data_IF_216715085763
#
_entry.id   IF_216715085763
#
_cell.length_a   1.000
_cell.length_b   1.000
_cell.length_c   1.000
_cell.angle_alpha   90.00
_cell.angle_beta   90.00
_cell.angle_gamma   90.00
#
_symmetry.space_group_name_H-M   'P 1'
#
loop_
_entity.id
_entity.type
_entity.pdbx_description
1 polymer ?
#
# COMPACT_ATOMS: atom_id res chain seq x y z
N UNK A 1 16.08 -27.63 -10.74
CA UNK A 1 14.37 -27.84 -9.91
C UNK A 1 13.23 -26.92 -10.57
N UNK A 2 13.65 -25.90 -11.56
CA UNK A 2 13.02 -25.16 -11.73
C UNK A 2 12.47 -25.67 -13.48
N UNK A 3 13.32 -26.41 -13.85
CA UNK A 3 12.82 -26.85 -15.31
C UNK A 3 12.25 -27.78 -15.56
N UNK A 4 12.08 -28.63 -14.44
CA UNK A 4 11.33 -29.85 -14.37
C UNK A 4 9.69 -29.93 -14.41
N UNK A 5 8.80 -28.66 -13.91
CA UNK A 5 7.61 -28.36 -14.16
C UNK A 5 7.09 -28.06 -15.10
N UNK A 6 8.18 -26.84 -16.34
CA UNK A 6 7.77 -26.70 -17.29
C UNK A 6 8.03 -28.16 -18.27
N UNK A 7 8.85 -28.54 -18.60
CA UNK A 7 9.41 -29.78 -19.26
C UNK A 7 8.23 -30.56 -19.10
N UNK A 8 7.45 -30.92 -17.89
CA UNK A 8 6.36 -32.10 -17.44
C UNK A 8 5.21 -31.33 -18.29
N UNK A 9 5.03 -29.90 -17.78
CA UNK A 9 3.70 -28.99 -18.84
C UNK A 9 3.89 -29.59 -20.08
N UNK A 10 5.11 -29.00 -20.87
CA UNK A 10 5.26 -29.16 -22.42
C UNK A 10 5.20 -30.72 -22.76
N UNK A 11 5.60 -31.67 -21.90
CA UNK A 11 5.06 -32.71 -21.85
C UNK A 11 3.83 -33.82 -22.10
N UNK A 12 3.31 -32.66 -21.05
CA UNK A 12 1.79 -33.49 -20.89
C UNK A 12 1.07 -32.64 -21.68
N UNK A 13 1.50 -31.30 -22.00
CA UNK A 13 0.31 -30.79 -23.38
C UNK A 13 0.66 -31.59 -25.20
N UNK A 14 1.42 -32.12 -24.94
CA UNK A 14 2.18 -32.79 -26.14
C UNK A 14 1.47 -34.16 -26.24
N UNK A 15 1.16 -34.77 -25.17
CA UNK A 15 0.60 -35.78 -24.67
C UNK A 15 -1.07 -36.28 -24.94
N UNK A 16 -1.93 -34.56 -24.51
CA UNK A 16 -2.93 -34.62 -24.54
C UNK A 16 -3.19 -34.12 -26.11
N UNK A 17 -2.60 -33.42 -26.76
CA UNK A 17 -2.70 -32.95 -27.70
C UNK A 17 -3.20 -34.11 -29.05
N UNK A 18 -2.74 -35.35 -29.08
CA UNK A 18 -3.13 -36.25 -29.97
C UNK A 18 -4.59 -37.28 -29.37
N UNK A 19 -5.49 -36.28 -28.45
CA UNK A 19 -6.40 -36.96 -27.66
C UNK A 19 -7.75 -36.29 -27.10
N UNK A 20 -7.36 -34.81 -27.86
CA UNK A 20 -8.35 -33.32 -27.60
C UNK A 20 -9.43 -33.64 -28.84
N UNK A 21 -10.43 -33.80 -28.37
CA UNK A 21 -11.45 -33.84 -29.82
C UNK A 21 -11.16 -32.54 -31.00
N UNK A 22 -10.54 -31.73 -30.40
CA UNK A 22 -10.31 -30.44 -30.97
C UNK A 22 -8.85 -30.53 -31.27
N UNK A 23 -8.28 -31.21 -32.48
CA UNK A 23 -7.02 -31.08 -32.44
C UNK A 23 -6.27 -29.50 -32.99
N UNK A 24 -5.60 -29.08 -31.60
CA UNK A 24 -4.97 -27.88 -31.82
C UNK A 24 -3.75 -28.15 -32.77
N UNK A 25 -3.46 -26.96 -33.60
CA UNK A 25 -2.64 -27.10 -34.16
C UNK A 25 -1.11 -26.96 -33.34
N UNK A 26 -0.22 -28.03 -34.31
CA UNK A 26 0.87 -27.79 -33.27
C UNK A 26 1.65 -26.79 -32.61
N UNK A 27 1.22 -25.85 -33.74
CA UNK A 27 1.69 -24.71 -33.08
C UNK A 27 1.47 -24.02 -32.61
N UNK A 28 -0.11 -23.73 -32.50
CA UNK A 28 -1.01 -22.95 -31.21
C UNK A 28 -0.49 -23.46 -29.67
N UNK A 29 -0.14 -25.27 -29.93
CA UNK A 29 0.07 -25.81 -28.39
C UNK A 29 1.05 -25.57 -28.38
N UNK A 30 2.08 -25.09 -28.98
CA UNK A 30 3.66 -24.90 -28.27
C UNK A 30 3.63 -23.12 -28.39
N UNK A 31 2.80 -22.59 -28.88
CA UNK A 31 2.08 -21.05 -28.69
C UNK A 31 2.01 -21.10 -26.75
N UNK A 32 0.96 -21.82 -26.65
CA UNK A 32 0.14 -21.44 -25.21
C UNK A 32 0.94 -22.29 -24.45
N UNK A 33 1.91 -23.21 -24.62
CA UNK A 33 3.31 -23.70 -24.02
C UNK A 33 4.13 -22.38 -23.39
N UNK A 34 4.75 -21.97 -24.37
CA UNK A 34 5.18 -20.62 -24.40
C UNK A 34 4.92 -19.65 -23.58
N UNK A 35 4.04 -19.42 -23.60
CA UNK A 35 3.05 -18.00 -22.93
C UNK A 35 2.53 -18.42 -21.73
N UNK A 36 1.93 -19.45 -21.66
CA UNK A 36 1.63 -20.73 -20.55
C UNK A 36 2.76 -20.30 -19.19
N UNK A 37 4.32 -20.89 -19.62
CA UNK A 37 5.01 -21.00 -18.69
C UNK A 37 5.77 -19.45 -18.64
N UNK A 38 5.95 -18.54 -18.94
CA UNK A 38 6.68 -17.61 -19.02
C UNK A 38 5.54 -16.90 -18.15
N UNK A 39 4.36 -16.72 -18.47
CA UNK A 39 3.44 -16.04 -17.48
C UNK A 39 3.47 -16.68 -15.95
N UNK A 40 3.80 -17.98 -15.51
CA UNK A 40 4.25 -18.30 -14.70
C UNK A 40 5.64 -17.98 -13.89
N UNK A 41 6.54 -18.16 -15.00
CA UNK A 41 7.74 -17.32 -14.24
C UNK A 41 7.79 -15.71 -14.36
N UNK A 42 6.70 -15.03 -14.79
CA UNK A 42 7.07 -13.80 -14.45
C UNK A 42 6.13 -13.69 -13.31
N UNK A 43 5.22 -14.66 -13.27
CA UNK A 43 4.35 -13.79 -11.49
C UNK A 43 5.50 -14.60 -10.39
N UNK A 44 5.71 -15.83 -10.83
CA UNK A 44 6.99 -15.79 -9.52
C UNK A 44 7.94 -15.16 -9.15
N UNK A 45 8.29 -14.16 -10.65
CA UNK A 45 9.48 -13.28 -10.18
C UNK A 45 9.04 -11.98 -9.52
N UNK A 46 7.59 -11.69 -10.19
CA UNK A 46 6.93 -10.59 -9.48
C UNK A 46 6.76 -10.75 -7.94
N UNK A 47 6.59 -11.72 -7.58
CA UNK A 47 6.05 -12.21 -6.48
C UNK A 47 7.53 -12.42 -5.50
N UNK A 48 8.53 -13.07 -6.00
CA UNK A 48 9.64 -13.24 -5.23
C UNK A 48 10.24 -11.99 -4.92
N UNK A 49 10.11 -11.29 -5.74
CA UNK A 49 10.64 -9.24 -5.63
C UNK A 49 9.56 -8.99 -4.23
N UNK A 50 8.94 -9.22 -4.35
CA UNK A 50 7.39 -8.74 -3.57
C UNK A 50 7.65 -9.06 -2.45
N UNK A 51 7.91 -10.56 -1.99
CA UNK A 51 8.36 -11.24 -1.05
C UNK A 51 9.92 -10.47 -0.17
N UNK A 52 10.79 -10.84 -1.24
CA UNK A 52 12.15 -10.00 -1.13
C UNK A 52 12.29 -8.62 -0.26
N UNK A 53 11.20 -8.11 -1.01
CA UNK A 53 10.81 -6.24 -0.15
C UNK A 53 9.65 -6.08 0.94
N UNK A 54 9.08 -6.87 0.79
CA UNK A 54 7.84 -6.51 1.62
C UNK A 54 7.37 -7.43 2.96
N UNK A 55 8.47 -8.94 2.52
CA UNK A 55 8.06 -10.17 3.59
C UNK A 55 6.38 -11.04 3.53
N UNK A 56 5.84 -10.30 2.04
CA UNK A 56 4.67 -11.44 2.32
C UNK A 56 4.29 -11.77 0.73
N UNK A 57 4.39 -12.57 0.04
CA UNK A 57 3.47 -13.02 -1.16
C UNK A 57 2.10 -12.22 -1.97
N UNK A 58 2.37 -12.69 -3.56
CA UNK A 58 0.89 -12.28 -3.75
C UNK A 58 0.16 -12.26 -3.59
N UNK A 59 -0.93 -11.54 -2.53
CA UNK A 59 -2.23 -12.08 -2.19
C UNK A 59 -3.05 -11.07 -2.82
N UNK A 60 -4.59 -10.96 -2.45
CA UNK A 60 -5.42 -10.23 -2.64
C UNK A 60 -5.46 -8.47 -2.69
N UNK A 61 -4.06 -7.96 -1.70
CA UNK A 61 -3.98 -6.82 -1.18
C UNK A 61 -3.23 -6.50 -2.62
N UNK A 62 -2.28 -6.94 -3.08
CA UNK A 62 -1.26 -6.69 -4.08
C UNK A 62 -2.01 -6.89 -5.01
N UNK A 63 -2.59 -7.59 -5.74
CA UNK A 63 -3.66 -7.44 -6.77
C UNK A 63 -4.81 -6.38 -6.54
N UNK A 64 -5.35 -6.38 -5.59
CA UNK A 64 -6.23 -5.02 -5.22
C UNK A 64 -5.54 -3.65 -5.75
N UNK A 65 -4.54 -3.71 -5.15
CA UNK A 65 -3.59 -2.58 -4.78
C UNK A 65 -3.21 -2.15 -6.95
N UNK A 66 -2.84 -3.58 -7.34
CA UNK A 66 -2.77 -3.45 -8.90
C UNK A 66 -3.71 -2.53 -10.01
N UNK A 67 -4.70 -3.54 -9.59
CA UNK A 67 -6.13 -2.68 -10.61
C UNK A 67 -6.59 -1.54 -9.87
N UNK A 68 -6.60 -1.70 -9.13
CA UNK A 68 -7.56 -0.23 -8.53
C UNK A 68 -7.15 1.44 -9.52
N UNK A 69 -8.26 2.13 -9.32
CA UNK A 69 -7.20 3.31 -9.65
C UNK A 69 -6.63 4.09 -9.11
N UNK A 70 -5.32 4.53 -9.46
CA UNK A 70 -4.33 5.43 -8.58
C UNK A 70 -3.42 4.04 -8.01
N UNK A 71 -3.77 2.89 -7.81
CA UNK A 71 -2.52 1.97 -7.19
C UNK A 71 -1.12 1.83 -7.52
N UNK A 72 -0.91 2.13 -8.67
CA UNK A 72 -0.01 1.88 -9.24
C UNK A 72 0.68 2.88 -8.71
N UNK A 73 -0.02 4.25 -9.06
CA UNK A 73 1.15 5.42 -8.54
C UNK A 73 1.13 5.76 -7.23
N UNK A 74 0.44 4.83 -6.46
CA UNK A 74 0.85 5.11 -4.71
C UNK A 74 2.15 4.23 -4.37
N UNK A 75 2.38 3.10 -5.38
CA UNK A 75 3.39 2.44 -5.80
C UNK A 75 5.27 3.36 -5.78
N UNK A 76 4.99 4.41 -5.88
CA UNK A 76 6.36 5.30 -6.70
C UNK A 76 6.90 4.90 -7.82
N UNK A 77 6.28 3.86 -8.20
CA UNK A 77 7.61 3.20 -9.07
C UNK A 77 7.92 4.24 -10.25
N UNK A 78 9.05 4.85 -10.49
CA UNK A 78 9.63 5.11 -11.26
C UNK A 78 9.43 4.57 -12.66
N UNK A 79 9.97 5.33 -13.67
CA UNK A 79 9.89 4.72 -15.44
C UNK A 79 11.28 3.72 -15.12
N UNK A 80 11.98 3.43 -14.13
CA UNK A 80 13.35 3.02 -14.41
C UNK A 80 13.09 1.65 -13.77
N UNK A 81 11.92 1.51 -12.94
CA UNK A 81 11.49 0.03 -12.44
C UNK A 81 10.46 -0.44 -13.37
N UNK A 82 9.54 0.41 -14.04
CA UNK A 82 8.95 -0.08 -15.13
C UNK A 82 10.06 -0.66 -16.59
N UNK A 83 10.33 0.18 -16.69
CA UNK A 83 11.25 -0.33 -18.24
C UNK A 83 11.66 -1.80 -17.38
N UNK A 84 12.97 -1.90 -16.55
CA UNK A 84 13.43 -3.24 -16.05
C UNK A 84 12.29 -4.21 -15.60
N UNK A 85 11.22 -3.89 -15.29
CA UNK A 85 9.95 -5.00 -15.25
C UNK A 85 9.64 -5.79 -16.54
N UNK A 86 9.52 -4.34 -17.62
CA UNK A 86 9.59 -5.14 -19.22
C UNK A 86 10.78 -5.84 -19.30
N UNK A 87 11.92 -5.16 -19.48
CA UNK A 87 13.30 -6.08 -20.02
C UNK A 87 13.17 -7.51 -18.98
N UNK A 88 12.94 -8.14 -18.21
CA UNK A 88 13.06 -8.89 -16.93
C UNK A 88 11.87 -9.62 -17.82
N UNK A 89 10.49 -9.15 -18.28
CA UNK A 89 9.52 -9.89 -18.57
C UNK A 89 9.66 -11.23 -20.30
N UNK A 90 10.34 -9.53 -20.65
CA UNK A 90 11.43 -10.21 -22.00
C UNK A 90 12.29 -11.25 -22.07
N UNK A 91 13.40 -10.85 -21.39
CA UNK A 91 13.93 -11.99 -21.18
C UNK A 91 13.13 -13.41 -20.71
N UNK A 92 12.83 -13.76 -19.85
CA UNK A 92 11.62 -14.70 -19.65
C UNK A 92 11.28 -15.13 -20.80
N UNK A 93 10.73 -14.36 -21.35
CA UNK A 93 9.31 -14.89 -22.75
C UNK A 93 10.95 -16.07 -23.67
N UNK A 94 11.69 -14.93 -24.15
CA UNK A 94 13.10 -15.90 -24.88
C UNK A 94 13.60 -16.59 -24.29
N UNK A 95 13.87 -17.11 -23.05
CA UNK A 95 14.17 -18.09 -22.62
C UNK A 95 13.32 -19.45 -22.41
N UNK A 96 12.16 -18.88 -22.70
CA UNK A 96 10.78 -20.36 -22.48
C UNK A 96 11.02 -20.35 -24.42
N UNK A 97 11.25 -19.79 -24.85
CA UNK A 97 11.43 -20.03 -26.43
C UNK A 97 12.56 -20.59 -26.67
N UNK A 98 13.75 -20.09 -26.29
CA UNK A 98 14.66 -20.82 -26.09
C UNK A 98 14.77 -22.54 -26.05
N UNK A 99 13.91 -22.75 -24.47
CA UNK A 99 14.11 -24.08 -23.83
C UNK A 99 12.97 -24.69 -24.74
N UNK A 100 11.61 -24.45 -24.95
CA UNK A 100 11.03 -25.18 -25.52
C UNK A 100 11.54 -25.72 -26.85
N UNK A 101 12.78 -24.58 -27.74
CA UNK A 101 13.21 -25.34 -28.81
C UNK A 101 14.08 -26.26 -28.74
N UNK A 102 14.85 -26.05 -27.43
CA UNK A 102 15.70 -27.22 -27.34
C UNK A 102 15.13 -28.65 -26.88
N UNK A 103 13.63 -28.36 -26.13
CA UNK A 103 13.55 -29.63 -26.08
C UNK A 103 12.77 -30.09 -27.20
N UNK A 104 11.99 -29.30 -28.11
CA UNK A 104 12.03 -30.16 -29.33
C UNK A 104 13.13 -30.86 -29.89
N UNK A 105 14.37 -30.00 -30.15
CA UNK A 105 15.80 -30.74 -31.00
C UNK A 105 16.29 -31.95 -30.15
N UNK A 106 15.95 -32.02 -29.16
CA UNK A 106 16.30 -33.24 -27.97
C UNK A 106 15.28 -34.19 -28.08
N UNK A 107 13.72 -34.19 -28.10
CA UNK A 107 13.22 -35.25 -28.04
C UNK A 107 13.13 -36.08 -28.84
N UNK A 108 13.83 -36.73 -29.55
CA UNK A 108 14.42 -38.03 -29.94
C UNK A 108 15.31 -39.36 -29.07
N UNK A 109 15.69 -37.58 -28.15
CA UNK A 109 17.20 -38.39 -27.27
C UNK A 109 16.41 -38.73 -26.39
N UNK A 110 15.63 -38.35 -25.37
CA UNK A 110 14.91 -38.16 -24.12
C UNK A 110 14.27 -39.69 -24.23
N UNK A 111 14.60 -40.61 -23.45
CA UNK A 111 13.90 -41.91 -22.99
C UNK A 111 11.89 -41.38 -22.99
N UNK A 112 11.27 -42.10 -23.61
CA UNK A 112 9.83 -41.65 -23.26
C UNK A 112 9.51 -42.48 -21.83
N UNK A 113 8.73 -41.99 -21.36
CA UNK A 113 8.17 -42.71 -20.27
C UNK A 113 7.08 -43.61 -20.66
N UNK A 114 6.82 -44.42 -20.07
CA UNK A 114 5.87 -45.65 -20.69
C UNK A 114 4.37 -44.48 -20.25
N UNK A 115 3.46 -45.15 -21.52
CA UNK A 115 2.39 -44.13 -20.84
C UNK A 115 1.61 -44.70 -19.92
N UNK A 116 1.66 -45.57 -19.00
CA UNK A 116 1.32 -45.97 -17.66
C UNK A 116 1.48 -45.09 -16.41
N UNK A 117 3.22 -44.99 -16.53
CA UNK A 117 4.22 -44.53 -15.64
C UNK A 117 3.69 -42.67 -15.74
N UNK A 118 3.20 -41.76 -16.95
CA UNK A 118 2.46 -40.84 -16.90
C UNK A 118 1.27 -40.43 -16.18
N UNK A 119 0.31 -42.28 -16.57
CA UNK A 119 -1.10 -42.05 -15.44
C UNK A 119 -0.71 -41.88 -13.82
N UNK A 120 0.26 -42.61 -13.54
CA UNK A 120 0.54 -42.74 -12.09
C UNK A 120 0.91 -41.26 -11.54
N UNK A 121 1.80 -40.78 -12.49
CA UNK A 121 2.56 -39.53 -12.07
C UNK A 121 1.33 -39.02 -11.90
N UNK A 122 0.53 -38.53 -13.12
CA UNK A 122 -0.86 -37.35 -12.98
C UNK A 122 -1.64 -37.70 -11.96
N UNK A 123 -1.58 -38.56 -11.55
CA UNK A 123 -3.22 -39.23 -10.49
C UNK A 123 -2.69 -39.13 -9.30
N UNK A 124 -1.27 -39.24 -8.81
CA UNK A 124 -0.48 -38.77 -7.67
C UNK A 124 -0.60 -37.53 -7.68
N UNK A 125 0.41 -36.34 -9.07
CA UNK A 125 -0.12 -35.09 -8.56
C UNK A 125 -1.57 -34.55 -8.15
N UNK A 126 -2.63 -34.84 -8.62
CA UNK A 126 -3.92 -34.24 -8.65
C UNK A 126 -4.19 -35.11 -7.03
N UNK A 127 -4.16 -35.99 -6.65
CA UNK A 127 -4.93 -36.40 -5.46
C UNK A 127 -3.46 -35.55 -4.09
N UNK A 128 -2.61 -35.17 -4.46
CA UNK A 128 -1.85 -34.49 -3.51
C UNK A 128 -1.97 -33.31 -3.58
N UNK A 129 -2.15 -32.86 -5.03
CA UNK A 129 -2.87 -31.20 -5.37
C UNK A 129 -4.04 -31.33 -4.29
N UNK A 130 -5.39 -31.97 -4.79
CA UNK A 130 -6.54 -32.08 -3.92
C UNK A 130 -6.65 -32.25 -2.17
N UNK A 131 -5.65 -33.10 -1.72
CA UNK A 131 -5.84 -33.63 -0.49
C UNK A 131 -4.95 -32.14 -0.07
N UNK A 132 -3.89 -31.75 -0.70
CA UNK A 132 -3.28 -30.05 0.05
C UNK A 132 -4.68 -28.81 0.20
N UNK A 133 -5.64 -28.82 -1.01
CA UNK A 133 -6.56 -28.12 -1.20
C UNK A 133 -7.70 -28.42 -0.37
N UNK A 134 -8.04 -29.37 -0.07
CA UNK A 134 -9.26 -30.46 1.10
C UNK A 134 -8.24 -29.80 2.28
N UNK A 135 -7.32 -30.18 3.00
CA UNK A 135 -6.72 -29.43 4.09
C UNK A 135 -6.51 -28.46 4.12
N UNK A 136 -6.59 -27.13 3.23
CA UNK A 136 -6.70 -26.00 3.80
C UNK A 136 -7.64 -25.98 3.78
N UNK A 137 -8.90 -26.13 3.39
CA UNK A 137 -10.61 -25.49 3.17
C UNK A 137 -11.02 -26.15 3.98
N UNK A 138 -10.46 -27.54 4.57
CA UNK A 138 -11.09 -27.54 6.42
C UNK A 138 -10.29 -26.77 7.39
N UNK A 139 -8.90 -26.45 7.27
CA UNK A 139 -8.38 -26.03 8.23
C UNK A 139 -9.08 -23.90 8.33
N UNK A 140 -9.35 -23.64 6.67
CA UNK A 140 -10.08 -22.54 7.01
C UNK A 140 -11.52 -22.60 7.92
N UNK A 141 -12.22 -23.85 7.33
CA UNK A 141 -13.64 -24.06 8.46
C UNK A 141 -13.46 -23.90 9.89
N UNK A 142 -12.37 -24.60 10.06
CA UNK A 142 -11.84 -24.60 12.04
C UNK A 142 -11.48 -22.98 12.17
N UNK A 143 -10.69 -22.50 11.41
CA UNK A 143 -9.55 -21.52 11.91
C UNK A 143 -8.42 -21.70 12.13
N UNK A 144 -7.99 -22.88 11.85
CA UNK A 144 -6.51 -23.84 12.39
C UNK A 144 -5.43 -23.22 11.79
N UNK A 145 -4.79 -21.87 12.95
CA UNK A 145 -3.58 -21.45 12.40
C UNK A 145 -2.62 -21.88 11.93
N UNK A 146 -2.24 -22.99 12.09
CA UNK A 146 -0.72 -23.49 11.79
C UNK A 146 -0.58 -23.84 10.43
N UNK A 147 -1.70 -24.08 9.84
CA UNK A 147 -1.76 -24.86 8.54
C UNK A 147 -2.29 -23.15 7.68
N UNK A 148 -2.84 -22.44 8.07
CA UNK A 148 -3.47 -21.30 7.43
C UNK A 148 -2.27 -20.34 7.21
N UNK A 149 -1.17 -19.97 8.48
CA UNK A 149 0.07 -19.72 8.46
C UNK A 149 1.36 -19.86 7.62
N UNK A 150 1.39 -21.31 7.74
CA UNK A 150 2.03 -22.06 7.02
C UNK A 150 1.90 -21.58 5.30
N UNK A 151 0.12 -21.50 5.08
CA UNK A 151 0.06 -21.42 3.58
C UNK A 151 0.75 -19.88 3.30
N UNK A 152 0.34 -19.28 3.80
CA UNK A 152 1.40 -17.80 3.48
C UNK A 152 2.99 -17.76 3.64
N UNK A 153 3.46 -18.78 3.64
CA UNK A 153 4.81 -18.93 2.93
C UNK A 153 4.84 -19.69 1.70
N UNK A 154 4.15 -19.96 1.19
CA UNK A 154 4.23 -20.79 -0.42
C UNK A 154 3.80 -19.17 -1.94
N UNK A 155 4.90 -19.33 -2.57
CA UNK A 155 4.63 -18.54 -3.57
C UNK A 155 3.25 -18.95 -4.22
N UNK A 156 2.47 -17.86 -4.76
CA UNK A 156 1.11 -18.41 -5.87
C UNK A 156 0.15 -19.32 -5.20
N UNK A 157 -0.14 -19.37 -3.80
CA UNK A 157 -0.73 -20.17 -3.08
C UNK A 157 -2.32 -19.48 -3.36
N UNK A 158 -2.75 -20.29 -3.77
CA UNK A 158 -4.44 -19.72 -4.08
C UNK A 158 -5.05 -20.73 -3.11
N UNK A 159 -5.91 -20.12 -2.44
CA UNK A 159 -5.95 -20.63 -0.78
C UNK A 159 -7.62 -21.42 -1.62
N UNK A 160 -7.96 -22.13 -1.37
CA UNK A 160 -9.39 -23.01 -1.79
C UNK A 160 -10.26 -22.82 -0.24
N UNK A 161 -11.00 -21.57 -0.37
CA UNK A 161 -12.05 -21.18 1.06
C UNK A 161 -13.28 -21.98 0.67
N UNK A 162 -14.43 -22.61 1.89
CA UNK A 162 -15.36 -23.53 1.33
C UNK A 162 -16.46 -22.68 2.20
N UNK A 163 -15.74 -21.75 2.85
CA UNK A 163 -16.51 -20.95 4.26
C UNK A 163 -18.47 -20.49 3.87
N UNK A 164 -18.52 -20.18 2.62
CA UNK A 164 -19.54 -19.88 2.15
C UNK A 164 -20.46 -20.84 1.72
N UNK A 165 -20.23 -21.71 0.91
CA UNK A 165 -20.84 -23.13 0.33
C UNK A 165 -20.98 -23.81 2.05
N UNK A 166 -20.41 -23.61 3.20
CA UNK A 166 -20.23 -24.35 4.16
C UNK A 166 -21.64 -23.76 4.73
N UNK A 167 -21.71 -22.18 4.73
CA UNK A 167 -22.68 -21.76 5.46
C UNK A 167 -23.79 -22.52 4.19
N UNK A 168 -23.92 -22.09 3.00
CA UNK A 168 -25.34 -22.61 2.35
C UNK A 168 -25.74 -24.11 2.84
N UNK A 169 -24.71 -25.21 3.30
CA UNK A 169 -25.01 -26.19 3.55
C UNK A 169 -25.78 -26.49 5.32
N UNK A 170 -25.64 -25.11 5.80
CA UNK A 170 -26.35 -24.88 7.16
C UNK A 170 -25.16 -25.50 8.13
N UNK A 171 -23.86 -25.39 7.68
CA UNK A 171 -22.40 -25.78 8.37
C UNK A 171 -22.22 -24.52 8.89
N UNK A 172 -21.66 -24.12 10.07
CA UNK A 172 -21.11 -22.93 10.96
C UNK A 172 -19.90 -22.97 11.04
N UNK A 173 -19.02 -22.46 9.61
CA UNK A 173 -17.55 -22.28 10.33
C UNK A 173 -16.87 -21.75 11.75
N UNK A 174 -16.16 -21.38 12.09
CA UNK A 174 -15.50 -21.33 13.44
C UNK A 174 -15.10 -19.90 12.83
N UNK A 175 -15.90 -18.33 12.85
CA UNK A 175 -15.18 -17.46 12.75
C UNK A 175 -13.93 -17.03 12.55
N UNK A 176 -13.52 -16.36 11.73
CA UNK A 176 -12.32 -15.45 12.10
C UNK A 176 -12.18 -14.26 12.56
N UNK A 177 -10.76 -13.95 13.24
CA UNK A 177 -10.82 -12.84 14.52
C UNK A 177 -11.64 -11.82 13.34
N UNK A 178 -11.11 -11.54 12.10
CA UNK A 178 -12.07 -10.44 11.28
C UNK A 178 -13.36 -10.44 11.22
N UNK A 179 -14.02 -11.85 11.23
CA UNK A 179 -15.34 -11.64 11.30
C UNK A 179 -15.79 -11.60 12.55
N UNK A 180 -15.20 -11.68 13.76
CA UNK A 180 -15.55 -11.68 14.81
C UNK A 180 -15.65 -10.50 15.18
N UNK A 181 -14.42 -9.09 14.64
CA UNK A 181 -14.53 -7.95 14.82
C UNK A 181 -15.54 -7.28 13.82
N UNK A 182 -16.12 -7.70 12.95
CA UNK A 182 -16.99 -7.46 12.20
C UNK A 182 -18.35 -7.56 12.68
N UNK A 183 -18.64 -8.85 13.51
CA UNK A 183 -19.56 -9.12 14.15
C UNK A 183 -19.90 -8.13 15.15
N UNK A 184 -19.19 -8.11 15.56
CA UNK A 184 -18.98 -7.12 16.66
C UNK A 184 -19.44 -5.52 16.47
N UNK A 185 -19.37 -5.33 15.36
CA UNK A 185 -19.35 -3.62 14.49
C UNK A 185 -20.46 -3.71 13.94
N UNK A 186 -21.88 -3.82 14.60
CA UNK A 186 -22.80 -2.85 14.69
C UNK A 186 -21.92 -1.32 14.91
N UNK A 187 -21.75 -0.71 13.74
CA UNK A 187 -21.26 0.67 14.10
C UNK A 187 -22.14 1.32 14.85
N UNK A 188 -22.02 1.77 16.22
CA UNK A 188 -23.08 2.77 16.95
C UNK A 188 -21.89 4.18 17.04
N UNK A 189 -21.54 4.57 15.74
CA UNK A 189 -20.70 5.88 15.96
C UNK A 189 -21.56 7.32 15.61
N UNK A 190 -21.16 8.35 16.70
CA UNK A 190 -21.18 8.64 17.25
C UNK A 190 -22.36 7.45 18.64
N UNK A 191 -21.39 7.00 20.10
CA UNK A 191 -22.05 6.56 20.55
C UNK A 191 -23.33 7.27 21.48
N UNK A 192 -23.30 8.19 21.49
CA UNK A 192 -24.63 9.47 21.72
C UNK A 192 -24.85 10.24 20.57
N UNK A 193 -25.96 10.85 20.58
CA UNK A 193 -26.11 12.17 19.71
C UNK A 193 -25.49 13.47 20.51
N UNK A 194 -25.02 13.95 19.29
CA UNK A 194 -23.83 15.04 19.32
C UNK A 194 -24.09 16.59 19.82
N UNK A 195 -23.89 16.76 20.81
CA UNK A 195 -24.59 18.33 21.70
C UNK A 195 -23.63 18.78 21.46
N UNK A 196 -23.43 19.66 20.25
CA UNK A 196 -22.98 20.89 19.86
C UNK A 196 -22.99 22.52 20.01
N UNK A 197 -22.39 23.04 20.90
CA UNK A 197 -22.26 24.54 21.33
C UNK A 197 -21.46 25.27 20.37
N UNK A 198 -21.45 26.22 19.86
CA UNK A 198 -20.63 26.94 19.34
C UNK A 198 -20.05 27.50 20.11
N UNK A 199 -18.69 27.86 19.66
CA UNK A 199 -17.17 28.60 20.69
C UNK A 199 -17.77 29.74 20.57
N UNK A 200 -17.02 30.75 21.88
CA UNK A 200 -17.53 32.20 21.69
C UNK A 200 -16.16 32.55 20.48
N UNK A 201 -15.03 32.20 20.72
CA UNK A 201 -14.12 32.53 19.48
C UNK A 201 -13.85 31.13 19.01
N UNK A 202 -14.22 31.06 17.45
CA UNK A 202 -13.78 29.65 16.60
C UNK A 202 -12.52 29.90 16.40
N UNK A 203 -11.45 28.66 16.35
CA UNK A 203 -10.44 28.85 16.00
C UNK A 203 -10.30 28.48 14.33
N UNK A 204 -9.32 28.51 14.06
CA UNK A 204 -8.84 28.17 12.55
C UNK A 204 -7.85 26.73 13.07
N UNK A 205 -8.00 25.65 11.91
CA UNK A 205 -7.66 24.76 11.97
C UNK A 205 -7.24 24.23 10.80
N UNK A 206 -5.28 23.73 11.13
CA UNK A 206 -4.49 23.40 10.06
C UNK A 206 -3.87 22.12 10.11
N UNK A 207 -4.15 20.97 9.56
CA UNK A 207 -3.36 19.80 9.93
C UNK A 207 -2.46 19.58 8.51
N UNK A 208 -1.25 19.35 9.32
CA UNK A 208 -0.18 19.14 7.94
C UNK A 208 0.04 17.70 8.37
N UNK A 209 -0.42 16.31 7.55
CA UNK A 209 -0.10 15.44 7.53
C UNK A 209 1.20 14.99 6.44
N UNK A 210 2.15 14.17 6.74
CA UNK A 210 3.42 13.94 6.25
C UNK A 210 3.40 12.33 5.97
N UNK A 211 3.63 11.72 4.85
CA UNK A 211 3.34 10.43 4.77
C UNK A 211 4.33 9.73 5.11
N UNK A 212 4.79 8.60 5.81
CA UNK A 212 5.49 7.88 6.41
C UNK A 212 6.67 8.50 7.25
N UNK A 213 6.23 9.45 8.28
CA UNK A 213 7.23 10.75 8.42
C UNK A 213 7.50 10.13 10.06
N UNK A 214 8.26 9.68 10.46
CA UNK A 214 8.61 8.75 11.96
C UNK A 214 8.50 9.59 12.87
N UNK A 215 8.66 9.37 14.08
CA UNK A 215 9.05 10.17 15.19
C UNK A 215 10.17 10.60 15.24
N UNK A 216 11.32 10.25 14.94
CA UNK A 216 12.49 10.27 15.39
C UNK A 216 12.90 11.50 13.77
N UNK A 217 12.36 11.56 13.35
CA UNK A 217 12.98 12.49 12.13
C UNK A 217 12.74 13.98 13.16
N UNK A 218 11.97 14.16 13.90
CA UNK A 218 11.77 15.54 14.91
C UNK A 218 12.99 15.76 15.24
N UNK A 219 14.16 16.27 14.80
CA UNK A 219 15.66 17.05 14.81
C UNK A 219 16.10 17.90 13.88
N UNK A 220 16.76 18.78 14.70
CA UNK A 220 17.12 19.98 14.18
C UNK A 220 18.06 19.76 12.97
N UNK A 221 18.71 18.50 12.39
CA UNK A 221 19.41 18.30 11.83
C UNK A 221 18.49 18.04 10.00
N UNK A 222 17.23 17.05 10.12
CA UNK A 222 16.26 16.97 9.31
C UNK A 222 15.30 18.00 9.24
N UNK A 223 14.68 18.68 10.07
CA UNK A 223 13.20 19.02 10.24
C UNK A 223 13.50 20.35 10.60
N UNK A 224 14.36 21.32 10.70
CA UNK A 224 14.89 22.77 11.22
C UNK A 224 13.27 23.57 11.99
N UNK A 225 12.78 23.61 10.80
CA UNK A 225 11.73 24.40 10.43
C UNK A 225 10.24 24.08 12.17
N UNK A 226 9.80 22.68 11.78
CA UNK A 226 9.61 21.93 12.47
C UNK A 226 9.81 21.87 14.11
N UNK A 227 11.26 21.43 14.01
CA UNK A 227 12.28 21.29 15.49
C UNK A 227 11.63 23.06 16.21
N UNK A 228 12.03 24.57 15.49
CA UNK A 228 12.28 25.71 15.98
C UNK A 228 10.88 25.99 16.51
N UNK A 229 9.49 25.34 15.65
CA UNK A 229 8.01 25.89 15.92
C UNK A 229 7.51 24.83 17.39
N UNK A 230 8.26 24.05 17.39
CA UNK A 230 7.63 22.58 18.66
C UNK A 230 8.64 23.32 19.54
N UNK A 231 9.51 23.71 19.81
CA UNK A 231 10.07 24.58 21.35
C UNK A 231 8.85 25.74 21.78
N UNK A 232 7.75 25.88 20.85
CA UNK A 232 6.86 27.06 21.46
C UNK A 232 6.00 26.09 21.44
N UNK A 233 5.05 24.85 20.89
CA UNK A 233 4.23 24.19 21.02
C UNK A 233 4.18 22.81 21.55
N UNK A 234 3.04 22.21 21.52
CA UNK A 234 2.90 20.85 22.63
C UNK A 234 3.80 19.87 21.63
N UNK A 235 4.35 19.13 21.93
CA UNK A 235 5.19 18.31 21.19
C UNK A 235 4.83 17.07 22.05
N UNK A 236 4.47 15.99 21.05
CA UNK A 236 4.30 14.46 21.50
C UNK A 236 5.63 13.24 21.59
N UNK A 237 6.10 13.31 22.42
CA UNK A 237 7.55 12.13 21.96
C UNK A 237 6.78 10.75 21.78
N UNK A 238 5.80 10.34 22.52
CA UNK A 238 5.29 8.90 22.28
C UNK A 238 4.19 9.06 21.80
N UNK A 239 4.06 9.39 20.83
CA UNK A 239 3.01 9.39 19.68
C UNK A 239 3.26 7.98 18.78
N UNK A 240 2.20 7.22 18.78
CA UNK A 240 1.96 6.48 17.51
C UNK A 240 0.50 5.95 17.14
N UNK A 241 0.97 5.69 15.60
CA UNK A 241 -0.19 5.89 14.92
C UNK A 241 -1.35 4.60 15.40
N UNK A 242 -2.51 4.97 14.37
CA UNK A 242 -3.20 3.59 14.67
C UNK A 242 -3.43 2.49 14.08
N UNK A 243 -2.09 2.53 12.92
CA UNK A 243 -1.61 1.69 12.17
C UNK A 243 -0.47 1.81 11.63
N UNK A 244 0.21 1.45 10.32
CA UNK A 244 1.52 0.80 10.13
C UNK A 244 1.21 1.14 8.18
N UNK A 245 0.21 1.62 8.03
CA UNK A 245 -0.25 2.01 6.91
C UNK A 245 -0.90 3.22 6.81
N UNK A 246 -1.08 4.16 5.34
CA UNK A 246 -2.20 5.48 5.16
C UNK A 246 -3.18 5.33 5.62
N UNK A 247 -4.18 4.16 5.15
CA UNK A 247 -5.31 3.63 5.08
C UNK A 247 -5.30 4.15 6.49
N UNK A 248 -4.68 3.44 7.91
CA UNK A 248 -5.34 3.17 8.94
C UNK A 248 -4.96 3.87 10.04
N UNK A 249 -3.41 5.12 9.80
CA UNK A 249 -3.29 6.19 9.91
C UNK A 249 -4.33 7.21 10.05
N UNK A 250 -4.56 7.56 8.93
CA UNK A 250 -5.18 8.87 8.46
C UNK A 250 -7.47 8.51 8.90
N UNK A 251 -7.47 7.22 8.91
CA UNK A 251 -8.50 6.68 9.93
C UNK A 251 -8.68 7.17 11.11
N UNK A 252 -7.23 6.42 11.89
CA UNK A 252 -7.69 6.85 13.28
C UNK A 252 -7.51 8.27 13.36
N UNK A 253 -6.65 9.22 13.10
CA UNK A 253 -6.90 10.46 12.94
C UNK A 253 -8.15 11.22 13.01
N UNK A 254 -8.67 10.66 12.11
CA UNK A 254 -9.71 11.74 12.04
C UNK A 254 -11.24 11.21 12.44
N UNK A 255 -11.29 10.16 12.84
CA UNK A 255 -12.52 9.11 13.42
C UNK A 255 -11.63 8.94 15.04
N UNK A 256 -10.60 8.72 15.56
CA UNK A 256 -10.21 8.34 16.79
C UNK A 256 -10.72 6.90 17.06
N UNK A 257 -10.57 6.29 15.99
CA UNK A 257 -11.02 4.83 16.24
C UNK A 257 -9.73 3.80 15.59
N UNK A 258 -9.54 2.53 15.92
CA UNK A 258 -8.72 1.85 15.45
C UNK A 258 -9.13 1.53 13.96
N UNK A 259 -8.44 1.00 13.48
CA UNK A 259 -8.52 0.71 11.55
C UNK A 259 -9.77 -0.76 11.82
N UNK A 260 -9.80 -1.46 12.43
CA UNK A 260 -10.48 -2.59 12.77
C UNK A 260 -12.11 -1.97 12.62
N UNK A 261 -12.49 -1.11 12.56
CA UNK A 261 -13.67 -0.52 12.37
C UNK A 261 -13.61 0.45 11.00
N UNK A 262 -12.77 0.01 10.17
CA UNK A 262 -12.77 0.69 9.23
C UNK A 262 -13.39 0.39 7.91
N UNK A 263 -14.07 -1.38 7.84
CA UNK A 263 -14.58 -1.87 7.04
C UNK A 263 -16.45 -1.56 7.07
N UNK A 264 -16.96 -1.42 8.55
CA UNK A 264 -18.09 -0.94 8.96
C UNK A 264 -18.78 0.46 9.05
N UNK A 265 -17.35 1.33 8.86
CA UNK A 265 -17.40 2.89 8.40
C UNK A 265 -17.39 3.32 7.44
N UNK A 266 -16.55 2.50 6.23
CA UNK A 266 -17.08 2.92 4.99
C UNK A 266 -18.14 1.74 4.52
N UNK A 267 -18.90 0.61 4.79
CA UNK A 267 -20.31 0.50 4.69
C UNK A 267 -20.98 1.54 5.08
N UNK A 268 -20.94 1.85 6.25
CA UNK A 268 -22.06 2.55 6.61
C UNK A 268 -22.31 4.46 5.81
N UNK A 269 -21.01 4.40 5.40
CA UNK A 269 -20.84 6.37 4.83
C UNK A 269 -20.83 6.88 5.70
N UNK A 270 -20.42 6.38 7.38
CA UNK A 270 -20.40 7.23 8.63
C UNK A 270 -19.44 8.36 8.72
N UNK A 271 -19.46 9.59 8.16
CA UNK A 271 -18.46 10.20 8.34
C UNK A 271 -17.66 10.68 9.95
N UNK A 272 -16.24 11.05 9.91
CA UNK A 272 -16.19 11.05 11.25
C UNK A 272 -17.02 12.50 11.97
N UNK A 273 -17.02 12.27 13.84
CA UNK A 273 -17.53 13.42 14.12
C UNK A 273 -16.82 14.62 14.14
N UNK A 274 -15.51 14.40 13.91
CA UNK A 274 -14.72 15.72 14.08
C UNK A 274 -15.06 16.69 12.84
N UNK A 275 -15.37 16.27 11.33
CA UNK A 275 -16.01 16.54 10.53
C UNK A 275 -17.27 16.96 10.16
N UNK A 276 -18.01 16.01 11.27
CA UNK A 276 -19.44 16.82 11.02
C UNK A 276 -19.69 18.04 12.03
N UNK A 277 -18.79 18.02 13.36
CA UNK A 277 -19.09 19.08 14.07
C UNK A 277 -18.55 20.42 13.53
N UNK A 278 -17.22 20.27 12.42
CA UNK A 278 -16.61 21.55 11.93
C UNK A 278 -17.57 21.94 11.17
N UNK A 279 -18.40 20.82 10.23
CA UNK A 279 -19.02 21.50 9.34
C UNK A 279 -20.95 21.69 9.93
N UNK A 280 -21.06 21.27 10.81
CA UNK A 280 -22.25 22.34 12.12
C UNK A 280 -21.78 23.53 12.51
N UNK A 281 -20.28 23.69 13.00
CA UNK A 281 -20.21 24.73 12.92
C UNK A 281 -19.49 26.30 12.26
N UNK A 282 -20.19 25.51 11.26
CA UNK A 282 -19.84 26.77 9.44
C UNK A 282 -18.48 26.94 8.88
N UNK A 283 -17.12 25.81 9.65
CA UNK A 283 -16.28 26.12 8.63
C UNK A 283 -15.97 26.10 7.32
N UNK A 284 -14.89 26.64 6.79
CA UNK A 284 -14.95 26.64 5.52
C UNK A 284 -13.81 25.50 5.21
N UNK A 285 -14.00 24.74 4.61
CA UNK A 285 -12.91 23.40 4.78
C UNK A 285 -11.99 23.47 3.02
N UNK A 286 -10.69 22.78 2.95
CA UNK A 286 -9.72 22.78 2.69
C UNK A 286 -8.68 21.72 2.55
N UNK A 287 -9.11 20.73 1.77
CA UNK A 287 -7.99 19.20 1.53
C UNK A 287 -7.22 18.83 0.39
N UNK A 288 -5.97 19.27 0.36
CA UNK A 288 -5.08 19.19 -0.18
C UNK A 288 -4.06 17.94 -0.35
N UNK A 289 -4.08 17.23 -1.44
CA UNK A 289 -3.21 15.82 -1.50
C UNK A 289 -2.44 15.78 -2.93
N UNK A 290 -1.44 14.91 -3.00
CA UNK A 290 -0.93 14.65 -4.37
C UNK A 290 -1.91 13.61 -4.94
N UNK A 291 -2.33 12.87 -4.28
CA UNK A 291 -2.97 11.57 -4.53
C UNK A 291 -4.55 11.41 -4.43
N UNK A 292 -5.36 10.51 -5.54
CA UNK A 292 -6.58 10.72 -5.41
C UNK A 292 -7.54 10.01 -4.14
N UNK A 293 -8.49 10.90 -3.53
CA UNK A 293 -9.35 10.20 -2.13
C UNK A 293 -10.10 8.61 -2.60
N UNK A 294 -10.10 8.74 -3.69
CA UNK A 294 -10.43 7.26 -4.26
C UNK A 294 -9.78 5.53 -4.01
N UNK A 295 -8.30 6.25 -3.54
CA UNK A 295 -7.78 4.69 -2.50
C UNK A 295 -6.01 5.59 -1.78
N UNK A 296 -6.50 4.85 -0.60
CA UNK A 296 -7.56 4.32 0.17
C UNK A 296 -8.56 5.24 -0.10
N UNK A 297 -10.21 4.38 -0.45
CA UNK A 297 -11.76 5.50 -0.63
C UNK A 297 -11.93 6.65 0.67
N UNK A 298 -11.12 7.48 0.89
CA UNK A 298 -11.20 8.11 1.99
C UNK A 298 -12.34 9.48 1.38
N UNK A 299 -12.77 9.70 0.36
CA UNK A 299 -13.93 9.98 -0.29
C UNK A 299 -15.15 9.59 0.36
N UNK A 300 -15.16 8.26 0.71
CA UNK A 300 -16.10 7.71 0.96
C UNK A 300 -16.26 7.32 2.23
N UNK A 301 -15.45 7.81 3.13
CA UNK A 301 -15.27 7.72 4.20
C UNK A 301 -14.79 8.31 5.21
N UNK A 302 -13.60 9.21 5.20
CA UNK A 302 -13.45 10.30 6.08
C UNK A 302 -13.38 11.84 5.59
N UNK A 303 -13.66 11.98 4.46
CA UNK A 303 -14.61 13.34 3.78
C UNK A 303 -15.56 12.78 2.97
N UNK A 304 -16.29 11.66 3.29
CA UNK A 304 -17.72 11.43 2.98
C UNK A 304 -18.61 12.53 2.66
N UNK A 305 -18.79 13.51 3.74
CA UNK A 305 -19.35 14.84 4.25
C UNK A 305 -19.30 16.13 3.48
N UNK A 306 -18.08 16.12 3.31
CA UNK A 306 -17.69 17.21 1.92
C UNK A 306 -17.71 17.56 0.73
N UNK A 307 -17.85 18.42 0.61
CA UNK A 307 -18.12 18.93 -1.33
C UNK A 307 -16.88 18.69 -2.13
N UNK A 308 -17.48 18.06 -3.31
CA UNK A 308 -16.24 18.13 -4.28
C UNK A 308 -15.24 19.25 -4.39
N UNK A 309 -15.56 20.41 -4.57
CA UNK A 309 -14.82 21.53 -4.29
C UNK A 309 -13.85 21.85 -2.95
N UNK A 310 -14.47 21.51 -1.77
CA UNK A 310 -13.07 21.06 -0.89
C UNK A 310 -12.10 20.27 -0.73
N UNK A 311 -12.29 19.51 -1.99
CA UNK A 311 -10.82 18.54 -2.18
C UNK A 311 -10.12 18.82 -3.12
N UNK A 312 -9.14 19.07 -3.06
CA UNK A 312 -8.38 19.33 -3.98
C UNK A 312 -7.32 18.16 -4.19
N UNK A 313 -7.30 17.65 -5.58
CA UNK A 313 -6.18 16.80 -5.77
C UNK A 313 -5.25 17.22 -6.62
N UNK A 314 -3.95 16.69 -6.59
CA UNK A 314 -2.99 17.27 -7.87
C UNK A 314 -2.49 15.72 -8.17
N UNK A 315 -3.78 15.27 -9.26
CA UNK A 315 -2.96 14.04 -9.83
C UNK A 315 -1.62 14.13 -10.78
N UNK A 316 -0.75 14.56 -10.60
CA UNK A 316 -0.12 14.83 -12.15
C UNK A 316 1.01 13.89 -12.06
N UNK A 317 2.16 13.84 -13.35
CA UNK A 317 3.01 13.01 -13.19
C UNK A 317 4.62 13.40 -12.83
N UNK A 318 4.28 14.71 -12.21
CA UNK A 318 5.19 15.35 -11.73
C UNK A 318 6.06 14.49 -10.28
N UNK A 319 7.16 15.10 -9.70
CA UNK A 319 7.96 14.06 -8.68
C UNK A 319 7.02 14.97 -7.47
N UNK A 320 7.24 14.13 -6.61
CA UNK A 320 6.45 14.20 -5.01
C UNK A 320 6.44 15.46 -4.78
N UNK A 321 8.03 16.03 -4.48
CA UNK A 321 8.04 16.91 -3.76
C UNK A 321 7.71 18.13 -4.57
N UNK A 322 7.28 18.42 -6.02
CA UNK A 322 6.69 19.24 -6.80
C UNK A 322 5.35 19.36 -6.63
N UNK A 323 4.86 18.56 -6.12
CA UNK A 323 3.29 18.08 -6.58
C UNK A 323 3.21 18.62 -4.33
N UNK A 324 3.79 18.26 -3.61
CA UNK A 324 3.67 19.17 -2.80
C UNK A 324 4.09 20.75 -2.44
N UNK A 325 4.94 20.89 -2.93
CA UNK A 325 5.35 22.31 -2.97
C UNK A 325 4.13 23.39 -4.07
N UNK A 326 3.31 22.56 -4.66
CA UNK A 326 1.98 23.15 -5.82
C UNK A 326 0.79 23.32 -4.68
N UNK A 327 0.55 21.58 -3.96
CA UNK A 327 -0.69 21.66 -3.32
C UNK A 327 -0.06 22.89 -1.73
N UNK A 328 0.96 23.12 -1.47
CA UNK A 328 0.96 24.11 -0.40
C UNK A 328 0.69 25.07 -0.92
N UNK A 329 0.95 25.70 -2.41
CA UNK A 329 0.93 26.94 -2.89
C UNK A 329 -0.49 27.25 -3.13
N UNK A 330 -1.04 26.26 -3.65
CA UNK A 330 -2.72 26.32 -3.36
C UNK A 330 -3.59 26.39 -1.84
N UNK A 331 -3.01 25.67 -1.07
CA UNK A 331 -3.45 25.90 0.81
C UNK A 331 -3.06 27.31 0.57
N UNK A 332 -2.25 27.92 0.56
CA UNK A 332 -1.59 29.77 0.89
C UNK A 332 -2.34 30.88 0.46
N UNK A 333 -2.81 29.99 -1.04
CA UNK A 333 -3.58 31.02 -1.68
C UNK A 333 -5.41 30.72 -1.36
N UNK A 334 -5.58 29.52 -0.82
CA UNK A 334 -7.05 29.29 -0.03
C UNK A 334 -7.12 30.32 1.20
N UNK A 335 -6.15 30.08 2.22
CA UNK A 335 -5.98 31.22 3.55
C UNK A 335 -5.56 32.67 3.02
N UNK A 336 -5.24 32.82 1.54
CA UNK A 336 -5.60 34.41 1.16
C UNK A 336 -6.68 34.76 1.11
N UNK A 337 -7.43 33.78 0.55
CA UNK A 337 -8.73 34.11 0.13
C UNK A 337 -10.27 33.71 0.43
N UNK A 338 -9.87 33.45 1.99
CA UNK A 338 -10.51 32.65 2.84
C UNK A 338 -12.01 33.94 3.25
N UNK A 339 -13.20 33.47 3.78
CA UNK A 339 -14.04 34.41 4.50
C UNK A 339 -13.45 34.58 5.38
N UNK A 340 -13.45 36.36 6.16
CA UNK A 340 -12.51 36.59 7.26
C UNK A 340 -13.68 36.18 8.80
N UNK A 341 -14.88 35.91 8.10
CA UNK A 341 -15.88 36.00 9.52
C UNK A 341 -16.11 34.49 9.92
N UNK A 342 -15.27 33.45 8.94
CA UNK A 342 -15.80 32.25 9.34
C UNK A 342 -14.61 31.57 9.02
N UNK A 343 -14.48 30.70 9.76
CA UNK A 343 -13.48 30.03 10.39
C UNK A 343 -13.04 28.56 9.31
N UNK A 344 -12.05 28.10 9.23
CA UNK A 344 -11.42 27.02 8.03
C UNK A 344 -11.05 25.75 9.04
N UNK A 345 -10.94 24.94 8.14
CA UNK A 345 -10.22 23.73 8.54
C UNK A 345 -9.68 23.31 7.40
N UNK A 346 -8.37 23.19 7.56
CA UNK A 346 -7.56 22.97 6.22
C UNK A 346 -6.63 21.56 6.48
N UNK A 347 -6.19 20.55 5.47
CA UNK A 347 -5.78 19.73 5.39
C UNK A 347 -4.96 19.23 4.45
N UNK A 348 -3.39 19.84 4.78
CA UNK A 348 -2.19 19.40 3.92
C UNK A 348 -2.10 18.02 4.18
N UNK A 349 -1.98 16.95 2.88
CA UNK A 349 -1.42 15.70 3.29
C UNK A 349 -0.01 15.80 1.97
N UNK A 350 1.49 15.51 2.56
CA UNK A 350 2.57 15.76 2.10
C UNK A 350 3.37 14.41 1.77
N UNK A 351 3.80 14.13 0.32
CA UNK A 351 4.26 12.87 -0.05
C UNK A 351 5.60 12.61 0.00
N UNK A 352 6.20 13.53 -0.28
CA UNK A 352 7.67 13.62 -0.59
C UNK A 352 8.30 12.53 0.55
N UNK A 353 7.98 12.08 1.80
CA UNK A 353 8.80 11.31 2.67
C UNK A 353 7.92 9.66 2.69
N UNK A 354 7.19 9.55 1.48
CA UNK A 354 6.58 8.26 0.94
C UNK A 354 7.88 8.04 -0.12
N UNK A 355 7.83 6.29 0.02
CA UNK A 355 9.07 5.77 -0.76
C UNK A 355 8.36 5.93 -2.13
N UNK A 356 9.30 6.49 -3.32
CA UNK A 356 10.87 6.62 -3.53
C UNK A 356 11.33 7.43 -2.66
N UNK A 357 10.68 8.24 -1.87
CA UNK A 357 11.47 9.80 -1.68
C UNK A 357 12.04 11.05 -2.43
N UNK A 358 10.74 11.83 -2.72
CA UNK A 358 11.14 12.64 -3.49
C UNK A 358 12.07 13.78 -2.94
N UNK A 359 12.76 14.52 -3.62
CA UNK A 359 13.44 15.75 -3.56
C UNK A 359 13.87 16.51 -4.18
N UNK A 360 14.34 18.25 -4.17
CA UNK A 360 14.92 18.69 -4.87
C UNK A 360 16.47 18.33 -4.82
N UNK A 361 17.21 17.60 -5.46
CA UNK A 361 18.66 17.10 -6.14
C UNK A 361 19.36 18.31 -5.55
N UNK A 362 19.19 20.23 -6.02
CA UNK A 362 19.89 20.76 -5.63
C UNK A 362 20.01 21.35 -4.05
N UNK A 363 19.34 20.68 -3.42
CA UNK A 363 19.15 21.35 -1.92
C UNK A 363 19.30 20.02 -0.94
N UNK A 364 19.64 18.94 -1.40
CA UNK A 364 20.17 17.90 -0.94
C UNK A 364 21.25 18.13 -0.07
N UNK A 365 21.21 18.11 1.37
CA UNK A 365 21.87 18.04 2.47
C UNK A 365 23.10 16.84 3.18
N UNK A 366 21.98 15.64 2.66
CA UNK A 366 22.51 14.46 3.37
C UNK A 366 23.26 13.84 1.94
N UNK A 367 24.50 13.51 2.10
CA UNK A 367 25.09 12.37 0.95
C UNK A 367 25.81 11.90 1.85
N UNK A 368 26.17 10.53 1.10
CA UNK A 368 25.59 10.31 -0.16
C UNK A 368 24.26 9.58 -0.21
N UNK A 369 23.47 9.32 -1.32
CA UNK A 369 22.35 8.72 -1.30
C UNK A 369 22.43 8.22 -2.67
N UNK A 370 21.25 7.06 -2.65
CA UNK A 370 20.42 6.61 -3.89
C UNK A 370 20.16 7.56 -4.82
N UNK A 371 20.92 7.72 -5.77
CA UNK A 371 20.44 8.25 -6.89
C UNK A 371 19.03 7.83 -7.63
N UNK A 372 19.14 6.67 -7.81
CA UNK A 372 18.54 5.92 -9.04
C UNK A 372 17.49 4.65 -8.43
N UNK A 373 16.60 4.90 -7.73
CA UNK A 373 15.67 4.02 -6.75
C UNK A 373 14.98 2.85 -7.82
N UNK A 374 15.10 1.86 -7.54
CA UNK A 374 14.49 1.02 -8.84
C UNK A 374 14.76 -0.52 -8.03
N UNK A 375 12.90 -0.73 -7.66
CA UNK A 375 12.33 -1.73 -7.10
C UNK A 375 13.11 -3.39 -6.97
N UNK A 376 13.18 -3.06 -8.46
CA UNK A 376 13.95 -4.44 -9.31
C UNK A 376 15.43 -4.54 -9.27
N UNK A 377 16.12 -3.72 -9.55
CA UNK A 377 17.39 -3.88 -9.17
C UNK A 377 18.54 -2.79 -8.17
N UNK A 378 17.82 -2.48 -7.32
CA UNK A 378 18.06 -2.20 -6.08
C UNK A 378 18.77 -3.04 -5.24
N UNK A 379 20.07 -3.42 -4.94
CA UNK A 379 20.14 -4.12 -3.39
C UNK A 379 19.96 -3.71 -2.60
N UNK A 380 18.74 -3.61 -1.22
CA UNK A 380 17.84 -2.78 -0.78
C UNK A 380 18.70 -2.98 0.67
N UNK A 381 19.63 -4.32 1.03
CA UNK A 381 20.47 -4.88 2.04
C UNK A 381 21.39 -4.20 2.15
N UNK A 382 22.03 -4.14 0.58
CA UNK A 382 23.52 -3.53 1.12
C UNK A 382 23.68 -2.11 0.39
N UNK A 383 22.41 -1.49 0.18
CA UNK A 383 22.38 0.37 -0.02
C UNK A 383 21.15 0.75 0.97
N UNK A 384 20.91 0.20 2.00
CA UNK A 384 19.59 0.54 2.85
C UNK A 384 20.18 2.06 3.34
N UNK A 385 21.81 2.09 3.83
CA UNK A 385 22.80 3.10 4.75
C UNK A 385 22.07 4.60 3.04
N UNK A 386 22.08 4.20 2.07
CA UNK A 386 21.97 5.36 0.80
C UNK A 386 20.33 5.61 1.11
N UNK A 387 19.47 4.43 0.87
CA UNK A 387 18.09 4.55 0.61
C UNK A 387 17.69 5.52 2.23
N UNK A 388 18.13 5.23 3.18
CA UNK A 388 17.88 5.93 4.72
C UNK A 388 17.77 7.78 4.14
N UNK A 389 19.28 7.86 3.31
CA UNK A 389 19.80 8.98 3.62
C UNK A 389 19.02 9.89 2.62
N UNK A 390 18.62 8.93 1.40
CA UNK A 390 17.16 9.58 0.22
C UNK A 390 16.24 10.21 0.94
N UNK A 391 15.83 9.26 1.54
CA UNK A 391 14.59 9.49 2.62
C UNK A 391 14.58 11.05 3.72
N UNK A 392 16.10 11.10 4.29
CA UNK A 392 16.21 12.02 5.01
C UNK A 392 16.11 13.38 4.35
N UNK A 393 16.77 13.20 3.00
CA UNK A 393 16.44 14.47 2.19
C UNK A 393 15.12 14.53 1.95
N UNK A 394 14.03 13.87 1.63
CA UNK A 394 12.43 14.12 1.73
C UNK A 394 12.43 14.55 2.58
N UNK A 395 12.26 14.21 4.26
CA UNK A 395 11.81 14.86 4.92
C UNK A 395 12.17 16.25 4.83
N UNK A 396 13.67 16.96 5.19
CA UNK A 396 13.87 17.80 4.57
C UNK A 396 13.17 18.78 4.01
N UNK A 397 12.63 18.00 2.47
CA UNK A 397 12.16 18.89 1.58
C UNK A 397 10.39 19.23 2.73
N UNK A 398 9.49 18.30 3.09
CA UNK A 398 8.98 17.92 3.57
C UNK A 398 8.90 19.33 4.93
N UNK A 399 9.53 19.46 5.53
CA UNK A 399 9.94 20.85 6.53
C UNK A 399 9.86 21.71 5.89
N UNK A 400 10.30 21.92 4.22
CA UNK A 400 10.57 23.20 3.97
C UNK A 400 8.80 23.55 3.84
N UNK A 401 8.04 22.30 3.46
CA UNK A 401 6.73 22.74 2.92
C UNK A 401 5.99 23.28 3.99
N UNK A 402 6.32 23.08 5.27
CA UNK A 402 5.39 23.11 6.84
C UNK A 402 6.05 24.47 7.00
N UNK A 403 7.54 24.25 7.04
CA UNK A 403 8.01 25.75 6.68
C UNK A 403 7.42 27.33 6.25
N UNK A 404 6.91 26.86 5.05
CA UNK A 404 6.26 27.74 4.28
C UNK A 404 5.50 28.18 4.76
N UNK A 405 4.39 27.47 4.98
CA UNK A 405 3.00 27.45 5.34
C UNK A 405 3.06 28.45 7.37
N UNK A 406 3.80 27.88 7.89
CA UNK A 406 3.94 28.19 9.12
C UNK A 406 4.34 29.81 9.15
N UNK A 407 5.43 30.52 8.15
CA UNK A 407 5.65 31.51 7.92
C UNK A 407 4.48 32.27 7.81
N UNK A 408 3.85 31.59 6.85
CA UNK A 408 2.87 32.70 6.14
C UNK A 408 1.29 32.29 6.62
N UNK A 409 0.83 32.10 7.41
CA UNK A 409 0.12 32.21 8.71
C UNK A 409 0.65 33.15 10.05
N UNK A 410 1.87 33.47 10.32
CA UNK A 410 2.71 34.08 10.69
C UNK A 410 2.68 35.18 10.48
N UNK A 411 3.12 36.26 9.16
CA UNK A 411 2.72 36.95 8.54
C UNK A 411 1.73 37.75 8.35
N UNK A 412 0.63 36.62 8.34
CA UNK A 412 -1.02 36.68 7.86
C UNK A 412 -1.49 36.90 9.28
N UNK A 413 -0.78 36.95 10.55
CA UNK A 413 -1.10 37.30 11.98
C UNK A 413 -2.56 36.56 11.97
N UNK A 414 -2.27 34.98 11.92
CA UNK A 414 -3.66 34.21 11.92
C UNK A 414 -2.77 33.07 12.79
N UNK A 415 -1.93 32.83 12.75
CA UNK A 415 -0.91 31.53 13.81
C UNK A 415 -1.85 32.09 15.49
N UNK A 416 -2.29 33.07 16.10
CA UNK A 416 -2.30 33.24 17.31
C UNK A 416 -3.74 32.49 17.38
N UNK A 417 -4.61 32.61 16.23
CA UNK A 417 -5.65 32.10 16.26
C UNK A 417 -6.04 31.04 15.32
N UNK A 418 -4.93 29.97 15.21
CA UNK A 418 -5.05 28.84 14.41
C UNK A 418 -4.16 27.81 15.46
N UNK A 419 -5.26 26.48 15.51
CA UNK A 419 -4.72 25.17 15.87
C UNK A 419 -3.98 24.64 14.48
N UNK A 420 -2.69 24.52 14.92
CA UNK A 420 -1.36 23.80 13.83
C UNK A 420 -1.42 22.29 14.47
N UNK A 421 -1.58 20.94 13.79
CA UNK A 421 -1.14 20.39 13.96
C UNK A 421 -0.53 19.54 13.45
N UNK A 422 0.62 19.16 13.36
CA UNK A 422 1.59 18.02 12.23
C UNK A 422 1.40 16.90 12.87
N UNK A 423 1.54 16.12 11.88
CA UNK A 423 1.42 14.42 12.12
C UNK A 423 1.99 13.53 11.04
N UNK A 424 2.43 12.50 11.43
CA UNK A 424 3.13 11.40 10.74
C UNK A 424 1.61 10.49 10.47
N UNK A 425 1.70 10.25 9.95
CA UNK A 425 0.14 8.84 9.33
C UNK A 425 0.63 8.00 9.77
N UNK A 426 2.08 7.37 9.79
CA UNK A 426 2.51 6.31 10.13
C UNK A 426 3.77 6.36 10.00
N UNK A 427 4.75 5.18 10.70
CA UNK A 427 6.74 5.63 10.33
C UNK A 427 6.72 4.49 8.74
N UNK A 428 8.55 4.83 8.79
CA UNK A 428 8.99 3.63 7.91
C UNK A 428 10.01 3.16 8.17
N UNK A 429 10.01 1.60 8.09
CA UNK A 429 11.15 0.89 8.55
C UNK A 429 12.47 0.81 7.66
N UNK A 430 13.52 1.30 8.29
CA UNK A 430 15.30 1.11 7.39
C UNK A 430 15.84 0.28 7.43
N UNK A 431 15.82 -1.53 8.31
CA UNK A 431 16.42 -2.87 8.29
C UNK A 431 16.39 -2.93 9.54
N UNK A 432 16.04 -1.61 10.62
CA UNK A 432 16.19 -1.37 12.30
C UNK A 432 15.58 -3.19 12.59
N UNK A 433 14.59 -3.91 11.67
CA UNK A 433 14.14 -5.54 12.28
C UNK A 433 14.06 -6.00 11.29
N UNK A 434 14.76 -5.78 10.25
CA UNK A 434 15.36 -6.30 8.98
C UNK A 434 13.85 -6.39 8.08
N UNK A 435 13.53 -5.34 8.07
CA UNK A 435 12.29 -4.64 6.92
C UNK A 435 12.84 -3.53 6.79
N UNK A 436 12.11 -2.96 5.37
CA UNK A 436 12.09 -2.30 4.63
C UNK A 436 10.35 -1.71 4.31
N UNK A 437 10.71 -0.36 4.21
CA UNK A 437 9.40 -0.21 4.02
C UNK A 437 8.33 0.00 5.36
N UNK A 438 6.68 -0.13 5.27
CA UNK A 438 5.71 -0.32 6.14
C UNK A 438 4.95 -1.51 5.84
N UNK A 439 3.80 -0.98 6.50
CA UNK A 439 2.57 -2.51 6.40
C UNK A 439 3.24 -3.78 6.27
N UNK A 440 4.17 -3.73 7.24
CA UNK A 440 4.73 -5.13 7.34
C UNK A 440 5.00 -5.93 8.27
N UNK A 441 5.29 -5.03 9.67
CA UNK A 441 5.15 -5.42 11.50
C UNK A 441 4.58 -4.23 11.70
N UNK A 442 4.10 -4.75 13.19
CA UNK A 442 3.52 -3.72 13.99
C UNK A 442 4.44 -3.22 15.15
N UNK A 443 5.34 -2.72 14.84
CA UNK A 443 6.72 -1.99 15.10
C UNK A 443 6.78 -0.03 16.03
N UNK A 444 7.73 0.24 17.02
CA UNK A 444 8.01 1.66 16.50
C UNK A 444 8.50 2.01 15.18
N UNK A 445 9.02 1.68 14.43
CA UNK A 445 9.48 2.04 13.43
C UNK A 445 8.28 2.81 12.35
N UNK A 446 7.84 1.63 12.71
CA UNK A 446 6.54 1.44 11.67
C UNK A 446 5.11 2.61 12.19
N UNK A 447 4.98 2.96 13.30
CA UNK A 447 4.13 3.37 13.48
C UNK A 447 4.49 4.89 14.76
N UNK A 448 5.77 4.64 15.22
CA UNK A 448 5.89 5.74 15.45
C UNK A 448 5.95 7.14 14.81
N UNK A 449 5.60 8.17 15.34
CA UNK A 449 5.16 9.50 14.09
C UNK A 449 5.48 10.59 15.20
N UNK A 450 6.11 11.72 14.35
CA UNK A 450 6.15 12.97 14.41
C UNK A 450 4.74 13.35 15.31
N UNK A 451 4.69 14.04 16.39
CA UNK A 451 3.21 14.87 16.64
C UNK A 451 3.59 15.71 16.98
N UNK A 452 3.25 17.37 16.73
CA UNK A 452 3.69 18.31 17.16
C UNK A 452 2.15 19.70 17.05
#
# INVERSE_FOLDING_TARGET
>A
LRIVPVYLACRLLLHFHDRLPVRLSPWLAGVLAIVGSAAVQILLYADRTLYDLYGFHLNGFSIGLLVSPGGLSSLGSGDGTLLSASLAALALLCLQVLLYSACQVSRERLPALPRRAWRYLLAAFLCLALGERLAYAFSSLRDYRPILLASERYPLYLPLTVRSLARSLGIQPTPTQRELLQQQSDLHYPLRPLEISAPAHPLNIVWIVAESLRGDMLDPRYMPRLWDFSNRAIRLDNHYSSGNLTQMGVFGMFYGLHGGYWDAVLKAGQPPVLMEVLRQQNYQFRINAAQRFSYPPFDRSVFVNLRPQDLHVLDSPEPAWQRDARNTDDLLRFVDRRLPDRPFFACLFLESSHANYSFRDETAKIRPYLVNFNYLTTDFQAQMPLIKNRYLNAVREVDTQIGRLLQHLENQHLLENTAVVVLGDHGEEFMERSRWGHNTEFNRYQTGTVAV
#
